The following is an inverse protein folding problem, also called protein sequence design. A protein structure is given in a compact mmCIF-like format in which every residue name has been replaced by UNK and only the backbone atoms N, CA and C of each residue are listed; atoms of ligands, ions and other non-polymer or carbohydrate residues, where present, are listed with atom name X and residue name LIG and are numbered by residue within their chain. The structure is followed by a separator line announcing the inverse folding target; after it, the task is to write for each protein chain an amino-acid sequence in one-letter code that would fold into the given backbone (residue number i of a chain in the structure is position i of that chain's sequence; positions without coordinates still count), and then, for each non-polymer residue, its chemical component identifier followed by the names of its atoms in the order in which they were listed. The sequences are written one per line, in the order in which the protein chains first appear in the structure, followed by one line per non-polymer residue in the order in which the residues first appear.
data_IF_290398535634
#
_entry.id   IF_290398535634
#
_cell.length_a   1.000
_cell.length_b   1.000
_cell.length_c   1.000
_cell.angle_alpha   90.00
_cell.angle_beta   90.00
_cell.angle_gamma   90.00
#
_symmetry.space_group_name_H-M   'P 1'
#
loop_
_entity.id
_entity.type
_entity.pdbx_description
1 polymer ?
#
# COMPACT_ATOMS: atom_id res chain seq x y z
N UNK A 1 -0.85 -11.61 -7.39
CA UNK A 1 -1.24 -10.63 -6.40
C UNK A 1 -2.73 -9.36 -7.75
N UNK A 2 -2.08 -9.00 -8.77
CA UNK A 2 -2.78 -8.19 -9.35
C UNK A 2 -4.48 -8.67 -9.68
N UNK A 3 -4.31 -10.17 -9.85
CA UNK A 3 -5.88 -10.28 -10.48
C UNK A 3 -6.88 -10.78 -9.10
N UNK A 4 -5.88 -10.97 -7.38
CA UNK A 4 -6.52 -10.67 -6.58
C UNK A 4 -6.76 -9.27 -6.11
N UNK A 5 -5.80 -8.47 -6.21
CA UNK A 5 -6.68 -6.97 -5.98
C UNK A 5 -7.44 -6.71 -6.74
N UNK A 6 -7.59 -7.11 -7.98
CA UNK A 6 -8.96 -6.87 -8.92
C UNK A 6 -10.26 -7.66 -8.76
N UNK A 7 -9.86 -8.51 -8.17
CA UNK A 7 -10.98 -9.53 -7.41
C UNK A 7 -11.61 -8.90 -5.99
N UNK A 8 -10.83 -8.39 -5.45
CA UNK A 8 -11.08 -7.79 -3.87
C UNK A 8 -11.68 -6.12 -4.31
N UNK A 9 -11.69 -5.74 -5.29
CA UNK A 9 -12.29 -4.32 -6.10
C UNK A 9 -11.56 -3.12 -6.42
N UNK A 10 -9.86 -3.87 -6.38
CA UNK A 10 -9.08 -2.64 -6.67
C UNK A 10 -9.48 -2.15 -7.93
N UNK A 11 -9.34 -0.89 -8.11
CA UNK A 11 -8.67 -0.36 -10.12
C UNK A 11 -7.72 0.15 -9.88
N UNK A 12 -7.21 -0.45 -11.16
CA UNK A 12 -5.81 -0.09 -11.86
C UNK A 12 -5.68 1.42 -11.97
N UNK A 13 -4.98 2.23 -11.19
CA UNK A 13 -4.66 3.70 -11.88
C UNK A 13 -4.26 3.69 -13.13
N UNK A 14 -5.01 4.40 -13.91
CA UNK A 14 -4.62 5.03 -15.30
C UNK A 14 -3.16 6.17 -15.60
N UNK A 15 -2.93 6.82 -14.29
CA UNK A 15 -1.33 7.41 -14.41
C UNK A 15 -0.28 6.71 -14.24
N UNK A 16 -0.37 5.53 -13.46
CA UNK A 16 0.53 4.59 -12.82
C UNK A 16 0.00 3.49 -12.85
N UNK A 17 0.23 2.20 -13.79
CA UNK A 17 0.50 0.82 -13.42
C UNK A 17 0.70 0.03 -12.33
N UNK A 18 1.56 0.50 -11.21
CA UNK A 18 1.92 -0.13 -10.70
C UNK A 18 1.10 0.62 -9.20
N UNK A 19 0.38 1.45 -9.44
CA UNK A 19 -0.56 1.68 -8.83
C UNK A 19 -2.43 1.12 -8.69
N UNK A 20 -2.62 1.01 -7.16
CA UNK A 20 -4.01 -0.06 -7.66
C UNK A 20 -5.14 0.91 -6.09
N UNK A 21 -6.26 1.18 -6.39
CA UNK A 21 -6.84 2.12 -5.69
C UNK A 21 -7.82 1.33 -5.53
N UNK A 22 -8.58 1.67 -4.18
CA UNK A 22 -9.63 0.72 -3.41
C UNK A 22 -10.84 1.89 -2.64
N UNK A 23 -11.54 2.19 -3.21
CA UNK A 23 -12.46 3.20 -2.89
C UNK A 23 -13.89 2.44 -2.35
N UNK A 24 -14.08 2.62 -0.85
CA UNK A 24 -15.44 2.41 -0.41
C UNK A 24 -15.55 3.39 0.98
N UNK A 25 -17.14 4.04 0.06
CA UNK A 25 -17.34 5.20 1.15
C UNK A 25 -16.26 6.12 1.01
N UNK A 26 -15.74 6.50 2.40
CA UNK A 26 -15.23 7.45 2.74
C UNK A 26 -13.27 6.75 2.99
N UNK A 27 -14.10 5.08 2.92
CA UNK A 27 -12.41 4.50 3.01
C UNK A 27 -11.59 4.58 1.85
N UNK A 28 -10.34 5.00 1.67
CA UNK A 28 -9.56 4.66 0.57
C UNK A 28 -8.13 4.03 0.95
N UNK A 29 -8.28 2.93 -0.25
CA UNK A 29 -6.72 2.46 0.03
C UNK A 29 -5.88 2.21 -0.98
N UNK A 30 -4.62 2.80 -0.83
CA UNK A 30 -3.72 2.41 -2.12
C UNK A 30 -2.78 1.69 -1.85
N UNK A 31 -2.35 0.94 -3.03
CA UNK A 31 -1.71 -0.28 -3.02
C UNK A 31 -0.84 0.20 -4.12
N UNK A 32 0.76 0.07 -4.02
CA UNK A 32 1.72 0.36 -4.58
C UNK A 32 2.50 -0.89 -5.20
N UNK A 33 2.56 -1.38 -6.07
CA UNK A 33 3.30 -2.35 -6.15
C UNK A 33 4.87 -2.33 -7.46
N UNK A 34 5.86 -1.83 -6.78
CA UNK A 34 7.45 -1.79 -7.11
C UNK A 34 7.91 -3.03 -7.26
N UNK A 35 8.17 -3.86 -8.46
CA UNK A 35 8.91 -4.90 -8.76
C UNK A 35 8.75 -5.78 -7.60
N UNK A 36 9.56 -5.56 -6.21
CA UNK A 36 9.83 -6.40 -5.06
C UNK A 36 8.85 -6.06 -4.27
N UNK A 37 8.92 -5.03 -3.61
CA UNK A 37 8.31 -3.90 -3.25
C UNK A 37 7.11 -3.60 -2.82
N UNK A 38 6.49 -3.69 -1.57
CA UNK A 38 5.15 -3.19 -1.92
C UNK A 38 4.31 -2.05 -0.57
N UNK A 39 3.59 -1.37 -1.40
CA UNK A 39 3.66 0.39 -0.64
C UNK A 39 2.21 0.05 -0.27
N UNK A 40 1.58 0.01 0.96
CA UNK A 40 0.24 0.01 1.14
C UNK A 40 -0.07 1.70 2.21
N UNK A 41 -1.14 2.16 1.76
CA UNK A 41 -1.51 3.32 2.34
C UNK A 41 -2.99 3.45 2.70
N UNK A 42 -3.63 3.89 3.49
CA UNK A 42 -5.12 3.92 3.65
C UNK A 42 -5.64 5.14 4.59
N UNK A 43 -6.73 5.74 4.22
CA UNK A 43 -7.13 6.93 5.25
C UNK A 43 -7.84 6.35 6.54
N UNK A 44 -8.07 5.25 6.39
CA UNK A 44 -8.11 4.19 7.43
C UNK A 44 -7.34 3.17 8.28
N UNK A 45 -6.67 3.60 9.27
CA UNK A 45 -5.30 2.39 9.96
C UNK A 45 -5.71 1.42 10.84
N UNK A 46 -7.20 0.86 10.92
CA UNK A 46 -7.70 -0.55 11.41
C UNK A 46 -7.57 -0.80 10.25
N UNK A 47 -8.28 -0.21 8.50
CA UNK A 47 -7.99 -1.28 7.66
C UNK A 47 -7.76 -0.95 6.98
N UNK A 48 -6.54 -0.39 7.01
CA UNK A 48 -4.91 -0.93 6.73
C UNK A 48 -3.92 -1.96 7.27
N UNK A 49 -4.24 -2.20 8.45
CA UNK A 49 -4.17 -3.45 9.54
C UNK A 49 -4.96 -4.87 8.88
N UNK A 50 -5.95 -4.61 9.01
CA UNK A 50 -6.86 -5.86 8.17
C UNK A 50 -6.48 -6.15 7.14
N UNK A 51 -6.61 -5.22 5.91
CA UNK A 51 -5.50 -5.51 4.72
C UNK A 51 -3.91 -6.33 4.40
N UNK A 52 -3.30 -5.36 5.51
CA UNK A 52 -1.85 -6.04 5.42
C UNK A 52 -2.47 -8.07 6.01
N UNK A 53 -3.04 -8.16 7.39
CA UNK A 53 -3.31 -9.22 7.52
C UNK A 53 -3.87 -10.30 6.89
N UNK A 54 -4.94 -9.75 5.37
CA UNK A 54 -5.16 -10.53 4.69
C UNK A 54 -4.63 -10.76 3.52
N UNK A 55 -3.55 -9.62 3.49
CA UNK A 55 -2.28 -10.24 2.70
C UNK A 55 -1.70 -11.31 2.88
N UNK A 56 -1.55 -11.12 4.44
CA UNK A 56 0.16 -12.02 4.57
C UNK A 56 -0.85 -13.33 5.27
N UNK A 57 -2.07 -13.52 5.01
CA UNK A 57 -2.61 -14.81 5.19
C UNK A 57 -2.25 -15.42 3.63
N UNK A 58 -2.34 -14.52 2.19
CA UNK A 58 -3.52 -15.10 1.08
C UNK A 58 -1.79 -14.95 0.45
N UNK A 59 -0.79 -14.53 0.61
CA UNK A 59 0.16 -14.18 -0.10
C UNK A 59 1.59 -14.26 1.07
N UNK A 60 2.42 -15.08 0.31
CA UNK A 60 3.63 -14.91 1.18
C UNK A 60 4.57 -13.64 1.79
N UNK A 61 3.38 -12.58 2.20
CA UNK A 61 4.39 -11.25 2.63
C UNK A 61 4.59 -10.75 3.82
N UNK A 62 5.93 -10.98 3.68
CA UNK A 62 6.06 -10.42 5.50
C UNK A 62 5.78 -8.91 5.31
N UNK A 63 4.68 -8.20 6.22
CA UNK A 63 5.11 -6.90 6.57
C UNK A 63 6.35 -6.29 7.29
N UNK A 64 6.86 -5.62 6.97
CA UNK A 64 7.95 -4.79 7.19
C UNK A 64 7.79 -3.59 8.07
N UNK A 65 6.61 -3.49 8.78
CA UNK A 65 5.93 -1.79 9.21
C UNK A 65 6.03 -0.76 8.51
N UNK A 66 5.96 0.38 8.97
CA UNK A 66 6.11 1.53 8.34
C UNK A 66 7.25 1.49 7.49
N UNK A 67 6.65 2.59 6.21
CA UNK A 67 8.12 2.57 5.56
C UNK A 67 8.91 3.28 5.64
N UNK A 68 9.83 2.85 5.58
CA UNK A 68 11.18 3.31 6.77
C UNK A 68 11.45 3.52 4.81
N UNK A 69 12.13 2.96 4.16
CA UNK A 69 12.48 2.53 2.87
C UNK A 69 12.18 2.83 1.10
N UNK A 70 11.83 3.02 0.23
CA UNK A 70 11.22 3.36 -0.78
C UNK A 70 12.00 3.54 -2.25
N UNK A 71 12.34 2.56 -3.05
CA UNK A 71 13.44 3.21 -4.41
C UNK A 71 14.52 3.47 -4.17
N UNK A 72 15.13 3.01 -2.70
CA UNK A 72 16.48 3.07 -2.10
C UNK A 72 16.33 4.42 -1.47
N UNK A 73 15.36 5.26 -1.37
CA UNK A 73 15.50 6.33 -0.19
C UNK A 73 14.47 6.41 0.91
N UNK A 74 14.95 7.00 2.06
CA UNK A 74 14.77 6.65 3.19
C UNK A 74 13.34 7.50 3.46
N UNK A 75 12.51 6.98 3.78
CA UNK A 75 10.92 7.43 3.96
C UNK A 75 11.14 7.65 5.77
N UNK A 76 10.54 8.69 6.31
CA UNK A 76 10.70 9.41 7.49
C UNK A 76 9.39 9.79 7.84
N UNK A 77 7.98 9.22 7.98
CA UNK A 77 6.87 10.01 8.59
C UNK A 77 7.01 10.85 10.01
N UNK A 78 6.70 12.03 9.62
CA UNK A 78 6.65 13.11 10.80
C UNK A 78 4.97 13.49 10.84
N UNK A 79 5.06 13.94 12.57
CA UNK A 79 3.55 14.55 12.92
C UNK A 79 3.33 16.01 11.53
N UNK A 80 3.80 16.38 10.93
CA UNK A 80 3.75 17.17 9.79
C UNK A 80 3.66 16.71 8.45
N UNK A 81 4.07 15.72 8.02
CA UNK A 81 4.09 14.83 6.90
C UNK A 81 5.12 13.86 6.76
N UNK A 82 5.66 13.87 5.23
CA UNK A 82 6.32 12.86 4.92
C UNK A 82 8.12 13.31 4.32
N UNK A 83 8.73 13.31 4.99
CA UNK A 83 10.33 13.55 4.74
C UNK A 83 10.64 11.95 3.80
N UNK A 84 11.26 12.64 2.49
CA UNK A 84 12.27 11.82 1.76
C UNK A 84 13.42 12.09 1.70
N UNK A 85 14.90 11.50 2.54
CA UNK A 85 15.86 11.68 2.10
C UNK A 85 16.76 10.88 1.89
N UNK A 86 18.07 10.74 1.26
CA UNK A 86 19.09 9.67 0.32
C UNK A 86 20.18 9.71 1.53
#
# INVERSE_FOLDING_TARGET
MTSFLLSVGFVQSLADSSLFIFRHGVHTIYFLLYVDDIVVTSSDTQLLQRFIDALGHGFDIKDLGPLHYFLGLQVSSHNDGIHIGQ
#
